data_IF_382926672344
#
_entry.id   IF_382926672344
#
_cell.length_a   1.000
_cell.length_b   1.000
_cell.length_c   1.000
_cell.angle_alpha   90.00
_cell.angle_beta   90.00
_cell.angle_gamma   90.00
#
_symmetry.space_group_name_H-M   'P 1'
#
loop_
_entity.id
_entity.type
_entity.pdbx_description
1 polymer ?
#
# COMPACT_ATOMS: atom_id res chain seq x y z
N UNK A 1 12.12 11.23 18.12
CA UNK A 1 11.78 12.10 17.60
C UNK A 1 11.77 11.51 15.82
N UNK A 2 10.88 12.52 15.04
CA UNK A 2 10.83 12.32 14.14
C UNK A 2 11.82 12.75 13.38
N UNK A 3 13.33 11.93 12.99
CA UNK A 3 14.21 12.18 12.15
C UNK A 3 14.51 12.72 11.31
N UNK A 4 14.58 14.11 10.80
CA UNK A 4 14.81 14.84 9.72
C UNK A 4 16.01 14.27 8.71
N UNK A 5 15.46 14.02 7.53
CA UNK A 5 16.72 13.25 6.66
C UNK A 5 17.28 14.63 5.88
N UNK A 6 18.94 14.49 5.95
CA UNK A 6 19.74 15.67 5.43
C UNK A 6 19.43 15.56 3.76
N UNK A 7 19.44 17.07 3.23
CA UNK A 7 18.44 17.47 2.11
C UNK A 7 19.64 17.25 0.97
N UNK A 8 19.60 16.72 -0.42
CA UNK A 8 18.09 15.70 -0.56
C UNK A 8 18.77 14.64 -1.09
N UNK A 9 17.73 13.85 -0.16
CA UNK A 9 17.09 12.64 -0.24
C UNK A 9 16.42 12.45 -0.72
N UNK A 10 16.88 11.06 -1.83
CA UNK A 10 15.86 10.16 -2.28
C UNK A 10 15.25 9.29 -1.63
N UNK A 11 13.99 9.77 -1.73
CA UNK A 11 12.98 9.04 -0.55
C UNK A 11 12.61 8.57 -1.79
N UNK A 12 12.27 7.09 -2.01
CA UNK A 12 11.24 6.76 -2.49
C UNK A 12 9.55 5.70 -1.62
N UNK A 13 8.94 5.66 -2.05
CA UNK A 13 7.48 5.51 -1.58
C UNK A 13 6.98 3.84 -2.20
N UNK A 14 6.08 2.85 -1.39
CA UNK A 14 5.78 1.77 -1.23
C UNK A 14 6.95 0.33 -1.85
N UNK A 15 6.30 -1.00 -2.22
CA UNK A 15 7.24 -1.49 -2.42
C UNK A 15 7.27 -1.51 -4.27
N UNK A 16 8.58 -1.46 -5.17
CA UNK A 16 8.74 -1.17 -6.76
C UNK A 16 8.00 -0.03 -7.16
N UNK A 17 8.05 1.03 -6.06
CA UNK A 17 7.66 2.20 -6.47
C UNK A 17 5.83 2.19 -6.76
N UNK A 18 5.09 1.66 -6.05
CA UNK A 18 3.71 1.40 -5.94
C UNK A 18 3.64 0.51 -4.48
N UNK A 19 2.26 1.67 -4.27
CA UNK A 19 1.61 0.86 -3.04
C UNK A 19 1.54 -0.45 -2.86
N UNK A 20 1.04 -1.18 -1.86
CA UNK A 20 1.52 -2.40 -1.44
C UNK A 20 0.78 -2.03 -0.16
N UNK A 21 -0.34 -2.97 -0.07
CA UNK A 21 -1.05 -3.51 1.30
C UNK A 21 -0.66 -4.58 1.49
N UNK A 22 -0.45 -4.91 3.01
CA UNK A 22 -0.69 -6.73 3.54
C UNK A 22 -2.02 -7.12 4.62
N UNK A 23 -2.70 -7.40 4.24
CA UNK A 23 -4.18 -8.08 4.79
C UNK A 23 -3.82 -8.07 6.42
N UNK A 24 -3.90 -7.46 7.23
CA UNK A 24 -3.96 -7.33 8.60
C UNK A 24 -5.57 -8.35 9.16
N UNK A 25 -5.27 -9.19 10.49
CA UNK A 25 -6.64 -9.90 10.94
C UNK A 25 -7.91 -8.98 11.32
N UNK A 26 -7.83 -7.61 10.99
CA UNK A 26 -8.65 -6.69 11.52
C UNK A 26 -9.17 -5.57 10.67
N UNK A 27 -8.55 -5.81 9.43
CA UNK A 27 -8.51 -5.21 8.27
C UNK A 27 -10.33 -5.76 7.53
N UNK A 28 -10.28 -4.35 6.66
CA UNK A 28 -11.52 -4.47 6.12
C UNK A 28 -10.78 -4.89 4.43
N UNK A 29 -9.95 -6.03 3.95
CA UNK A 29 -9.27 -6.00 3.27
C UNK A 29 -10.05 -5.84 1.39
N UNK A 30 -11.08 -6.28 1.32
CA UNK A 30 -12.42 -6.06 0.37
C UNK A 30 -12.30 -4.25 -0.12
N UNK A 31 -12.71 -3.54 1.41
CA UNK A 31 -12.94 -2.31 1.38
C UNK A 31 -11.57 -1.39 0.65
N UNK A 32 -10.05 -1.97 1.55
CA UNK A 32 -9.06 -1.27 0.92
C UNK A 32 -8.32 -1.21 -0.39
N UNK A 33 -8.71 -2.79 -1.13
CA UNK A 33 -7.88 -3.22 -2.27
C UNK A 33 -9.37 -2.32 -3.23
N UNK A 34 -10.52 -1.98 -3.04
CA UNK A 34 -11.38 -1.15 -3.91
C UNK A 34 -11.20 0.20 -3.43
N UNK A 35 -10.90 0.85 -2.48
CA UNK A 35 -9.99 1.60 -1.98
C UNK A 35 -8.95 2.22 -3.48
N UNK A 36 -7.93 1.04 -3.18
CA UNK A 36 -7.07 1.02 -4.21
C UNK A 36 -7.31 1.14 -5.71
N UNK A 37 -7.63 0.13 -6.01
CA UNK A 37 -8.36 0.46 -7.65
C UNK A 37 -9.35 1.73 -7.69
N UNK A 38 -9.78 2.38 -6.85
CA UNK A 38 -10.47 4.10 -7.19
C UNK A 38 -9.40 4.99 -7.93
N UNK A 39 -7.97 4.81 -6.58
CA UNK A 39 -7.36 5.99 -5.88
C UNK A 39 -6.00 5.95 -7.05
N UNK A 40 -5.50 4.48 -7.10
CA UNK A 40 -4.08 4.25 -7.90
C UNK A 40 -4.51 3.63 -9.21
N UNK A 41 -5.62 3.31 -9.71
CA UNK A 41 -6.10 2.88 -10.76
C UNK A 41 -5.54 0.68 -10.80
N UNK A 42 -6.25 0.06 -11.73
CA UNK A 42 -6.02 -1.03 -11.44
C UNK A 42 -4.84 -1.46 -11.97
N UNK A 43 -4.15 -2.70 -11.37
CA UNK A 43 -2.33 -2.95 -11.62
C UNK A 43 -1.24 -1.79 -11.05
N UNK A 44 -1.84 -0.75 -10.87
CA UNK A 44 -1.15 0.42 -10.21
C UNK A 44 -0.55 0.21 -8.65
N UNK A 45 -0.95 -0.79 -8.28
CA UNK A 45 -0.71 -1.41 -6.70
C UNK A 45 -0.40 -3.37 -6.64
N UNK A 46 -0.04 -3.60 -5.66
CA UNK A 46 -0.09 -4.73 -4.80
C UNK A 46 -0.49 -4.98 -3.41
N UNK A 47 -1.32 -6.56 -3.47
CA UNK A 47 -1.56 -6.82 -2.18
C UNK A 47 -1.27 -8.00 -2.07
N UNK A 48 -0.89 -8.87 -0.17
CA UNK A 48 -1.20 -10.12 -0.14
C UNK A 48 -2.13 -9.76 0.65
N UNK A 49 -3.43 -11.30 0.41
CA UNK A 49 -4.55 -11.06 0.96
C UNK A 49 -4.35 -12.77 1.83
N UNK A 50 -5.28 -12.89 2.88
CA UNK A 50 -6.32 -14.37 3.01
C UNK A 50 -6.63 -14.80 1.83
N UNK A 51 -6.90 -16.08 1.15
CA UNK A 51 -7.95 -16.54 0.29
C UNK A 51 -9.16 -16.21 0.41
N UNK A 52 -9.38 -15.77 1.43
CA UNK A 52 -11.25 -15.63 1.76
C UNK A 52 -11.40 -14.33 2.54
N UNK A 53 -10.56 -12.81 2.08
CA UNK A 53 -10.49 -11.52 3.13
C UNK A 53 -11.05 -10.74 2.00
N UNK A 54 -11.03 -11.42 1.00
CA UNK A 54 -11.46 -10.62 -0.56
C UNK A 54 -13.26 -10.10 -0.95
#
# INVERSE_FOLDING_TARGET
PRGELEEPYQLTFGKDGKPFFVAGPRDNAARIVKQLEKTAGPGNFDYVAMLGAL
#
